data_IF_858587431763
#
_entry.id   IF_858587431763
#
_cell.length_a   1.000
_cell.length_b   1.000
_cell.length_c   1.000
_cell.angle_alpha   90.00
_cell.angle_beta   90.00
_cell.angle_gamma   90.00
#
_symmetry.space_group_name_H-M   'P 1'
#
loop_
_entity.id
_entity.type
_entity.pdbx_description
1 polymer ?
#
# COMPACT_ATOMS: atom_id res chain seq x y z
N UNK A 1 -14.26 -24.12 18.10
CA UNK A 1 -15.13 -24.09 16.48
C UNK A 1 -13.69 -24.97 15.79
N UNK A 2 -14.23 -26.42 14.80
CA UNK A 2 -13.52 -27.41 13.95
C UNK A 2 -13.40 -26.37 12.73
N UNK A 3 -12.77 -25.79 12.43
CA UNK A 3 -12.59 -25.00 10.91
C UNK A 3 -11.66 -25.86 9.85
N UNK A 4 -10.84 -26.87 10.39
CA UNK A 4 -10.43 -27.55 9.28
C UNK A 4 -11.11 -28.43 8.15
N UNK A 5 -12.03 -28.50 8.61
CA UNK A 5 -12.73 -29.32 7.84
C UNK A 5 -14.03 -28.77 6.82
N UNK A 6 -13.76 -27.54 6.59
CA UNK A 6 -14.71 -26.69 6.09
C UNK A 6 -13.95 -26.44 4.45
N UNK A 7 -14.69 -26.65 3.44
CA UNK A 7 -14.41 -25.85 1.97
C UNK A 7 -13.95 -24.82 2.10
N UNK A 8 -12.78 -24.12 1.38
CA UNK A 8 -12.03 -22.89 1.59
C UNK A 8 -13.82 -21.79 0.69
N UNK A 9 -14.38 -22.05 0.14
CA UNK A 9 -15.62 -21.19 -0.35
C UNK A 9 -16.66 -21.14 0.89
N UNK A 10 -16.71 -22.15 1.53
CA UNK A 10 -17.48 -22.10 2.76
C UNK A 10 -16.90 -21.18 4.17
N UNK A 11 -15.91 -21.29 4.14
CA UNK A 11 -15.27 -20.71 5.06
C UNK A 11 -15.17 -19.08 4.62
N UNK A 12 -14.77 -18.49 3.65
CA UNK A 12 -15.30 -17.82 3.32
C UNK A 12 -16.65 -16.74 3.43
N UNK A 13 -17.51 -18.05 2.95
CA UNK A 13 -19.33 -17.38 3.09
C UNK A 13 -19.54 -16.98 4.94
N UNK A 14 -18.97 -17.42 5.41
CA UNK A 14 -19.03 -18.13 6.58
C UNK A 14 -18.62 -16.89 7.54
N UNK A 15 -17.38 -16.57 7.03
CA UNK A 15 -16.99 -15.40 7.54
C UNK A 15 -17.79 -14.03 7.29
N UNK A 16 -17.64 -14.10 6.03
CA UNK A 16 -18.71 -13.00 5.16
C UNK A 16 -20.15 -12.70 6.49
N UNK A 17 -21.02 -13.76 6.79
CA UNK A 17 -21.85 -13.74 7.50
C UNK A 17 -21.43 -13.38 8.79
N UNK A 18 -20.53 -13.33 9.38
CA UNK A 18 -19.88 -13.44 10.65
C UNK A 18 -19.62 -12.03 10.81
N UNK A 19 -19.03 -11.26 9.91
CA UNK A 19 -18.93 -10.02 9.77
C UNK A 19 -19.96 -8.98 9.76
N UNK A 20 -21.34 -9.94 9.18
CA UNK A 20 -22.77 -9.21 8.98
C UNK A 20 -23.31 -8.94 10.73
N UNK A 21 -22.80 -10.35 11.61
CA UNK A 21 -23.36 -10.06 12.51
C UNK A 21 -22.47 -9.48 13.76
N UNK A 22 -21.55 -9.52 13.09
CA UNK A 22 -20.35 -8.41 14.18
C UNK A 22 -20.77 -6.45 14.03
N UNK A 23 -21.69 -6.15 12.33
CA UNK A 23 -21.74 -5.23 12.46
C UNK A 23 -23.23 -4.72 13.05
N UNK A 24 -23.67 -6.14 13.01
CA UNK A 24 -25.18 -5.65 13.73
C UNK A 24 -25.32 -5.38 14.99
N UNK A 25 -24.09 -6.31 15.89
CA UNK A 25 -23.66 -6.03 17.19
C UNK A 25 -23.24 -5.03 17.78
N UNK A 26 -21.77 -4.43 16.78
CA UNK A 26 -21.81 -3.19 16.91
C UNK A 26 -22.83 -1.97 16.84
N UNK A 27 -23.67 -2.19 16.02
CA UNK A 27 -24.66 -0.74 15.84
C UNK A 27 -25.41 -0.94 16.98
N UNK A 28 -25.82 -2.17 17.74
CA UNK A 28 -26.21 -2.57 19.06
C UNK A 28 -25.73 -1.67 20.13
N UNK A 29 -24.35 -2.14 20.47
CA UNK A 29 -23.19 -1.97 21.02
C UNK A 29 -23.77 -0.04 21.55
N UNK A 30 -23.37 0.24 20.43
CA UNK A 30 -23.38 1.66 20.08
C UNK A 30 -24.53 2.50 20.12
N UNK A 31 -25.87 1.96 20.08
CA UNK A 31 -27.06 2.25 20.91
C UNK A 31 -27.50 2.22 22.09
N UNK A 32 -26.77 0.64 22.99
CA UNK A 32 -26.39 0.69 24.35
C UNK A 32 -26.06 2.29 24.76
N UNK A 33 -24.75 2.39 24.19
CA UNK A 33 -23.69 3.28 24.68
C UNK A 33 -24.39 4.85 24.65
N UNK A 34 -25.11 5.14 23.61
CA UNK A 34 -26.52 6.35 23.64
C UNK A 34 -27.40 6.29 24.70
N UNK A 35 -27.95 5.11 25.15
CA UNK A 35 -28.48 5.30 26.00
C UNK A 35 -28.64 5.27 27.59
N UNK A 36 -27.14 4.94 27.95
CA UNK A 36 -26.06 4.96 28.75
C UNK A 36 -25.48 6.25 28.74
N UNK A 37 -25.56 6.80 27.75
CA UNK A 37 -25.05 8.51 27.88
C UNK A 37 -26.21 9.30 28.21
N UNK A 38 -27.12 8.94 27.81
CA UNK A 38 -28.42 9.89 27.95
C UNK A 38 -29.19 9.46 29.58
N UNK A 39 -28.97 8.73 29.85
CA UNK A 39 -29.32 8.42 31.35
C UNK A 39 -28.39 8.68 32.29
N UNK A 40 -27.17 9.35 31.71
CA UNK A 40 -25.64 9.18 32.22
C UNK A 40 -25.61 7.91 33.90
N UNK A 41 -25.94 6.60 32.92
CA UNK A 41 -25.53 5.56 34.65
C UNK A 41 -24.28 5.37 34.76
N UNK A 42 -23.32 5.56 33.73
CA UNK A 42 -22.41 5.69 34.77
C UNK A 42 -21.60 6.72 35.52
N UNK A 43 -22.51 7.66 35.51
CA UNK A 43 -22.03 8.38 37.09
C UNK A 43 -22.72 8.32 38.41
N UNK A 44 -23.94 6.96 38.17
CA UNK A 44 -24.50 6.11 38.86
C UNK A 44 -23.32 5.04 39.84
N UNK A 45 -22.76 4.56 38.24
CA UNK A 45 -21.52 3.39 38.87
C UNK A 45 -20.37 4.42 39.56
N UNK A 46 -20.03 5.62 39.61
CA UNK A 46 -18.85 6.04 40.04
C UNK A 46 -17.71 6.47 39.03
N UNK A 47 -18.26 6.42 37.64
CA UNK A 47 -17.19 6.68 37.15
C UNK A 47 -17.36 8.41 36.38
N UNK A 48 -16.70 9.38 36.09
CA UNK A 48 -16.42 10.89 36.45
C UNK A 48 -16.50 11.21 34.72
N UNK A 49 -17.22 9.90 34.00
CA UNK A 49 -17.19 10.13 32.79
C UNK A 49 -17.33 8.70 31.75
N UNK A 50 -18.59 8.80 30.29
CA UNK A 50 -18.76 7.77 29.64
C UNK A 50 -17.36 7.43 29.27
N UNK A 51 -16.42 8.13 29.28
CA UNK A 51 -14.93 7.46 28.57
C UNK A 51 -14.04 6.65 29.23
N UNK A 52 -14.46 6.98 30.93
CA UNK A 52 -13.77 6.49 31.96
C UNK A 52 -14.85 4.63 31.84
N UNK A 53 -15.89 5.20 32.55
CA UNK A 53 -17.00 3.87 32.79
C UNK A 53 -16.24 2.68 31.11
N UNK A 54 -15.94 2.99 29.64
CA UNK A 54 -15.77 2.14 28.69
C UNK A 54 -14.59 1.67 28.66
N UNK A 55 -13.74 2.29 29.15
CA UNK A 55 -12.20 1.97 29.42
C UNK A 55 -12.16 1.10 30.60
N UNK A 56 -12.92 1.61 32.09
CA UNK A 56 -12.54 1.22 33.24
C UNK A 56 -13.37 -0.19 33.35
N UNK A 57 -14.55 -0.29 32.89
CA UNK A 57 -15.55 -1.38 33.08
C UNK A 57 -16.12 -2.28 32.18
N UNK A 58 -16.33 -1.66 30.73
CA UNK A 58 -16.19 -2.60 29.61
C UNK A 58 -15.17 -2.87 29.19
N UNK A 59 -13.45 -2.63 29.76
CA UNK A 59 -12.43 -3.04 29.18
C UNK A 59 -11.93 -2.63 27.74
N UNK A 60 -12.25 -1.75 26.98
CA UNK A 60 -11.97 -1.35 26.08
C UNK A 60 -10.88 -0.14 26.05
N UNK A 61 -9.81 -0.43 25.31
CA UNK A 61 -8.41 0.71 25.24
C UNK A 61 -8.83 1.73 25.11
N UNK A 62 -8.29 2.94 25.31
CA UNK A 62 -8.38 4.33 25.01
C UNK A 62 -8.98 4.77 23.66
N UNK A 63 -8.08 4.68 22.53
CA UNK A 63 -8.39 4.35 21.35
C UNK A 63 -9.64 3.79 20.55
N UNK A 64 -10.16 2.54 21.56
CA UNK A 64 -10.68 2.21 20.81
C UNK A 64 -12.62 2.64 21.59
N UNK A 65 -12.23 2.60 22.96
CA UNK A 65 -13.37 3.72 23.94
C UNK A 65 -13.83 4.86 22.92
N UNK A 66 -12.66 6.04 22.73
CA UNK A 66 -13.44 7.26 21.68
C UNK A 66 -14.01 6.49 20.43
N UNK A 67 -13.35 5.81 19.69
CA UNK A 67 -14.25 5.79 18.52
C UNK A 67 -15.30 5.50 18.71
N UNK A 68 -15.82 4.78 19.66
CA UNK A 68 -17.08 4.28 19.82
C UNK A 68 -18.21 5.73 20.19
N UNK A 69 -17.27 5.99 21.40
CA UNK A 69 -18.31 7.66 21.92
C UNK A 69 -18.15 8.86 20.28
N UNK A 70 -17.60 8.47 19.43
CA UNK A 70 -17.19 9.22 18.51
C UNK A 70 -18.54 9.19 17.39
N UNK A 71 -18.51 7.27 17.25
CA UNK A 71 -19.34 6.75 16.17
C UNK A 71 -21.13 6.61 16.92
N UNK A 72 -21.21 6.72 18.42
CA UNK A 72 -22.65 6.54 18.89
C UNK A 72 -22.89 8.70 18.74
N UNK A 73 -22.09 9.56 18.48
CA UNK A 73 -22.33 10.98 18.92
C UNK A 73 -22.84 10.83 17.77
N UNK A 74 -22.53 10.48 16.73
CA UNK A 74 -22.21 10.49 15.06
C UNK A 74 -23.88 10.21 14.81
N UNK A 75 -24.10 8.95 14.81
CA UNK A 75 -25.56 7.96 14.83
C UNK A 75 -26.66 8.92 15.73
N UNK A 76 -25.43 9.58 16.84
CA UNK A 76 -27.07 10.40 17.37
C UNK A 76 -27.68 11.83 16.35
N UNK A 77 -26.32 12.35 16.03
CA UNK A 77 -26.93 13.64 14.83
C UNK A 77 -27.38 13.37 13.53
N UNK A 78 -27.19 12.09 13.22
CA UNK A 78 -27.32 11.49 11.42
C UNK A 78 -27.87 10.00 11.77
N UNK A 79 -28.85 9.55 12.27
CA UNK A 79 -29.96 8.22 12.52
C UNK A 79 -29.89 8.07 10.88
N UNK A 80 -29.77 8.01 10.16
CA UNK A 80 -29.36 7.52 8.52
C UNK A 80 -28.55 6.81 8.48
N UNK A 81 -27.68 6.89 9.32
CA UNK A 81 -26.04 5.93 9.04
C UNK A 81 -26.35 4.61 9.78
N UNK A 82 -27.32 4.52 10.68
CA UNK A 82 -27.65 3.46 11.19
C UNK A 82 -27.94 2.25 10.74
N UNK A 83 -28.69 2.38 9.56
CA UNK A 83 -29.36 1.10 8.58
C UNK A 83 -27.59 0.49 7.64
N UNK A 84 -26.71 1.89 7.71
CA UNK A 84 -25.77 1.88 6.44
C UNK A 84 -24.80 0.88 7.30
N UNK A 85 -24.73 1.30 8.91
CA UNK A 85 -23.62 0.38 9.23
C UNK A 85 -24.24 -1.22 9.77
N UNK A 86 -25.25 -1.41 9.58
CA UNK A 86 -25.92 -2.97 10.01
C UNK A 86 -25.84 -3.46 8.71
N UNK A 87 -25.45 -2.93 7.35
CA UNK A 87 -25.30 -3.47 6.44
C UNK A 87 -24.12 -3.73 5.84
N UNK A 88 -22.81 -3.29 7.01
CA UNK A 88 -21.64 -3.17 6.80
C UNK A 88 -20.78 -2.85 6.24
N UNK A 89 -21.66 -1.01 5.18
CA UNK A 89 -21.36 -0.80 4.28
C UNK A 89 -19.98 0.50 4.77
N UNK A 90 -20.22 0.92 6.10
CA UNK A 90 -20.08 1.82 7.00
C UNK A 90 -19.41 1.56 8.32
N UNK A 91 -18.07 1.13 8.47
CA UNK A 91 -17.32 0.93 9.95
C UNK A 91 -17.47 1.76 10.91
N UNK A 92 -16.74 1.32 12.17
CA UNK A 92 -16.39 2.46 13.60
C UNK A 92 -15.76 3.19 13.07
N UNK A 93 -14.07 3.35 12.28
CA UNK A 93 -13.20 4.45 11.83
C UNK A 93 -13.78 5.32 10.95
N UNK A 94 -14.38 4.94 10.07
CA UNK A 94 -15.33 6.25 9.48
C UNK A 94 -16.36 6.61 9.82
N UNK A 95 -16.61 6.16 11.14
CA UNK A 95 -18.17 7.30 11.31
C UNK A 95 -17.59 7.81 12.75
N UNK A 96 -16.05 7.40 13.17
CA UNK A 96 -15.39 8.15 14.12
C UNK A 96 -14.87 9.37 13.60
N UNK A 97 -13.74 9.07 12.54
CA UNK A 97 -13.99 9.58 11.23
C UNK A 97 -14.80 11.18 11.14
N UNK A 98 -15.72 10.80 10.58
CA UNK A 98 -17.20 11.74 10.51
C UNK A 98 -17.57 12.47 11.49
N UNK A 99 -17.63 11.88 12.84
CA UNK A 99 -17.63 12.82 13.75
C UNK A 99 -16.84 13.84 14.25
N UNK A 100 -15.50 13.41 14.15
CA UNK A 100 -14.39 14.58 14.23
C UNK A 100 -14.51 15.71 13.20
N UNK A 101 -14.57 15.21 11.76
CA UNK A 101 -14.25 16.04 10.75
C UNK A 101 -16.22 16.86 11.27
N UNK A 102 -17.09 16.39 11.23
CA UNK A 102 -18.47 17.16 11.67
C UNK A 102 -18.45 18.08 12.87
N UNK A 103 -17.61 17.48 13.84
CA UNK A 103 -17.31 18.64 14.78
C UNK A 103 -16.01 19.68 14.86
N UNK A 104 -15.17 19.67 14.09
CA UNK A 104 -14.34 20.42 13.63
C UNK A 104 -14.56 21.40 12.25
N UNK A 105 -15.73 21.51 11.60
CA UNK A 105 -16.51 22.40 10.76
C UNK A 105 -17.37 22.45 11.56
N UNK A 106 -18.29 22.58 12.44
CA UNK A 106 -19.60 22.75 13.21
C UNK A 106 -20.85 22.20 12.05
N UNK A 107 -20.48 21.15 11.64
CA UNK A 107 -21.00 20.61 10.55
C UNK A 107 -22.42 20.60 10.38
N UNK A 108 -23.66 21.05 9.46
CA UNK A 108 -24.94 20.45 9.99
C UNK A 108 -25.62 19.23 9.91
N UNK A 109 -26.56 19.02 10.17
CA UNK A 109 -27.13 17.53 9.89
C UNK A 109 -27.13 17.45 8.65
N UNK A 110 -27.65 18.24 7.04
CA UNK A 110 -27.43 17.94 5.95
C UNK A 110 -26.18 17.67 5.44
N UNK A 111 -25.44 18.27 5.93
CA UNK A 111 -23.73 17.71 5.28
C UNK A 111 -23.50 16.83 6.32
N UNK A 112 -23.50 16.50 7.31
CA UNK A 112 -23.36 15.11 7.35
C UNK A 112 -24.16 13.73 6.71
N UNK A 113 -25.21 13.67 6.07
CA UNK A 113 -26.04 12.73 5.49
C UNK A 113 -25.22 12.74 3.74
N UNK A 114 -25.03 14.23 3.36
CA UNK A 114 -23.79 14.40 2.02
C UNK A 114 -22.66 13.79 2.51
N UNK A 115 -21.82 13.71 3.26
CA UNK A 115 -20.52 13.36 3.58
C UNK A 115 -20.86 11.72 3.52
N UNK A 116 -21.89 11.15 4.31
CA UNK A 116 -22.69 10.03 4.26
C UNK A 116 -22.82 9.40 2.68
N UNK A 117 -23.24 10.44 1.85
CA UNK A 117 -23.68 9.53 0.09
C UNK A 117 -22.34 9.13 -0.41
N UNK A 118 -21.51 10.44 -0.06
CA UNK A 118 -19.99 10.80 -0.40
C UNK A 118 -19.06 9.48 -0.33
N UNK A 119 -18.91 8.79 0.60
CA UNK A 119 -18.42 7.45 1.46
C UNK A 119 -19.36 6.22 1.06
N UNK A 120 -20.92 6.30 0.57
CA UNK A 120 -21.24 5.02 -0.06
C UNK A 120 -20.41 5.21 -1.49
N UNK A 121 -20.42 6.40 -2.26
CA UNK A 121 -20.28 6.39 -3.95
C UNK A 121 -18.59 5.80 -4.14
N UNK A 122 -17.82 5.69 -2.43
CA UNK A 122 -16.10 6.07 -2.80
C UNK A 122 -16.01 4.92 -2.94
N UNK A 123 -15.05 4.30 -4.19
CA UNK A 123 -14.36 2.97 -3.67
C UNK A 123 -12.93 3.33 -3.19
N UNK A 124 -12.68 4.38 -2.70
CA UNK A 124 -11.31 4.64 -1.94
C UNK A 124 -10.64 3.34 -1.22
N UNK A 125 -9.37 2.82 -1.20
CA UNK A 125 -8.92 2.24 -0.92
C UNK A 125 -8.43 2.09 0.33
N UNK A 126 -7.42 3.21 0.29
CA UNK A 126 -6.90 4.36 1.19
C UNK A 126 -7.46 5.03 2.72
N UNK A 127 -7.43 5.05 3.87
CA UNK A 127 -7.87 5.87 4.99
C UNK A 127 -7.81 7.37 4.82
N UNK A 128 -6.72 7.62 4.00
CA UNK A 128 -6.25 9.33 3.85
C UNK A 128 -6.97 9.35 3.12
N UNK A 129 -7.19 8.92 1.61
CA UNK A 129 -8.21 9.24 0.51
C UNK A 129 -9.42 9.76 1.19
N UNK A 130 -9.96 8.81 1.97
CA UNK A 130 -10.84 8.91 2.68
C UNK A 130 -11.26 10.39 3.24
N UNK A 131 -9.91 10.21 4.12
CA UNK A 131 -10.18 11.54 5.24
C UNK A 131 -9.66 13.06 4.00
N UNK A 132 -8.99 12.98 3.17
CA UNK A 132 -9.00 14.44 2.21
C UNK A 132 -9.92 14.69 1.53
N UNK A 133 -10.93 13.70 1.00
CA UNK A 133 -12.34 13.76 0.30
C UNK A 133 -13.06 14.35 1.49
N UNK A 134 -13.70 13.68 2.60
CA UNK A 134 -14.22 14.64 3.67
C UNK A 134 -13.83 15.94 4.14
N UNK A 135 -12.53 16.11 4.22
CA UNK A 135 -12.15 17.28 4.45
C UNK A 135 -12.42 18.17 3.03
N UNK A 136 -12.54 18.29 2.02
CA UNK A 136 -13.11 18.65 0.88
C UNK A 136 -14.14 19.07 0.98
N UNK A 137 -15.11 18.34 1.54
CA UNK A 137 -16.74 18.64 1.60
C UNK A 137 -16.91 19.62 3.07
N UNK A 138 -16.42 19.33 3.97
CA UNK A 138 -16.51 20.26 4.88
C UNK A 138 -15.83 21.87 5.26
N UNK A 139 -15.07 21.56 4.17
CA UNK A 139 -13.99 22.95 4.05
C UNK A 139 -13.21 23.41 4.70
N UNK A 140 -12.51 21.60 5.33
CA UNK A 140 -11.41 21.81 6.23
C UNK A 140 -10.10 22.31 5.50
N UNK A 141 -9.20 22.72 6.17
CA UNK A 141 -7.62 22.76 6.04
C UNK A 141 -7.20 21.31 6.10
N UNK A 142 -6.44 21.06 4.50
CA UNK A 142 -5.87 19.66 4.82
C UNK A 142 -4.83 19.75 6.27
N UNK A 143 -4.44 18.60 7.17
CA UNK A 143 -3.73 18.25 7.40
C UNK A 143 -2.46 18.15 6.96
N UNK A 144 -1.30 18.78 7.49
CA UNK A 144 0.34 18.98 7.46
C UNK A 144 0.74 17.86 6.98
N UNK A 145 1.20 17.33 5.95
CA UNK A 145 1.55 15.87 5.99
C UNK A 145 3.01 15.65 6.23
N UNK A 146 3.62 14.84 7.33
CA UNK A 146 4.85 14.72 7.31
C UNK A 146 5.27 13.79 6.87
N UNK A 147 6.63 13.92 5.61
CA UNK A 147 7.34 13.21 5.41
C UNK A 147 9.00 12.29 6.42
N UNK A 148 8.75 11.73 6.81
CA UNK A 148 9.67 10.56 7.30
C UNK A 148 10.80 10.03 6.72
N UNK A 149 12.10 10.61 6.88
CA UNK A 149 13.06 9.61 5.59
C UNK A 149 14.39 9.10 7.01
N UNK A 150 13.81 7.96 6.76
CA UNK A 150 15.42 7.31 7.45
C UNK A 150 16.51 7.20 6.69
N UNK A 151 17.50 8.20 7.33
CA UNK A 151 18.82 8.40 6.19
C UNK A 151 19.51 7.76 6.94
N UNK A 152 20.91 7.40 6.16
CA UNK A 152 22.43 7.43 7.25
C UNK A 152 23.42 8.70 7.63
N UNK A 153 23.81 8.18 8.40
CA UNK A 153 24.26 9.64 8.90
C UNK A 153 25.41 10.46 7.80
N UNK A 154 25.89 9.92 6.86
CA UNK A 154 26.74 10.82 5.65
C UNK A 154 25.39 11.70 5.41
N UNK A 155 24.23 11.50 4.83
CA UNK A 155 23.00 11.68 3.93
C UNK A 155 22.22 13.06 5.18
N UNK A 156 22.26 12.52 6.48
CA UNK A 156 22.10 13.54 7.73
C UNK A 156 23.15 14.80 7.56
N UNK A 157 24.19 14.74 7.69
CA UNK A 157 25.13 15.47 7.61
C UNK A 157 25.07 16.53 6.04
N UNK A 158 24.98 15.93 4.99
CA UNK A 158 25.18 16.48 4.36
C UNK A 158 23.75 17.54 3.98
N UNK A 159 22.24 16.86 4.20
CA UNK A 159 21.06 17.59 4.59
C UNK A 159 21.31 18.55 5.39
N UNK A 160 21.75 18.56 6.53
CA UNK A 160 21.65 19.79 7.66
C UNK A 160 22.96 20.91 7.38
N UNK A 161 24.12 20.60 6.05
CA UNK A 161 24.79 21.45 5.43
C UNK A 161 24.15 22.10 4.26
N UNK A 162 22.83 21.35 3.60
CA UNK A 162 22.38 21.90 2.09
C UNK A 162 20.99 22.90 3.20
N UNK A 163 20.61 22.27 4.49
CA UNK A 163 19.76 23.19 5.05
C UNK A 163 20.24 24.72 5.70
N UNK A 164 21.07 24.88 6.30
CA UNK A 164 21.83 25.86 6.65
C UNK A 164 22.17 26.53 5.22
N UNK A 165 22.54 26.39 4.08
CA UNK A 165 22.35 27.16 2.79
C UNK A 165 21.28 27.30 2.64
N UNK A 166 20.07 26.99 2.43
CA UNK A 166 18.56 27.03 2.22
C UNK A 166 18.17 28.03 3.55
N UNK A 167 17.97 29.34 2.90
CA UNK A 167 17.57 29.98 4.39
C UNK A 167 16.02 29.27 4.56
N UNK A 168 15.61 28.89 5.63
CA UNK A 168 14.08 27.71 6.01
C UNK A 168 13.92 27.25 4.89
N UNK A 169 13.87 25.91 4.77
CA UNK A 169 13.25 25.07 3.99
C UNK A 169 12.27 24.71 5.18
N UNK A 170 11.57 25.43 5.28
CA UNK A 170 10.47 25.28 6.87
C UNK A 170 9.19 25.82 5.94
N UNK A 171 9.05 25.89 4.93
CA UNK A 171 7.47 26.36 3.95
C UNK A 171 7.63 25.09 2.22
N UNK A 172 6.25 24.75 3.20
CA UNK A 172 6.06 23.31 1.95
C UNK A 172 6.12 24.43 0.43
N UNK A 173 5.79 25.68 0.52
CA UNK A 173 6.01 26.51 -0.77
C UNK A 173 7.65 26.17 -1.49
N UNK A 174 9.18 26.68 -1.05
CA UNK A 174 9.56 26.20 -1.01
C UNK A 174 10.30 24.61 -1.63
N UNK A 175 9.59 23.52 -1.15
CA UNK A 175 10.14 22.05 -1.18
C UNK A 175 9.29 21.85 -2.83
N UNK A 176 7.52 22.28 -2.67
CA UNK A 176 6.68 22.82 -3.61
C UNK A 176 7.50 22.76 -5.09
N UNK A 177 8.17 24.33 -5.34
CA UNK A 177 9.16 24.55 -5.92
C UNK A 177 9.95 23.63 -6.52
N UNK A 178 10.96 22.80 -5.55
CA UNK A 178 11.63 22.66 -5.91
C UNK A 178 11.23 21.00 -6.80
N UNK A 179 10.78 20.54 -6.23
CA UNK A 179 9.55 19.05 -6.63
C UNK A 179 9.03 19.74 -8.33
N UNK A 180 8.75 20.82 -8.21
CA UNK A 180 8.31 21.17 -9.62
C UNK A 180 9.25 21.34 -10.71
N UNK A 181 9.91 21.69 -10.20
CA UNK A 181 11.38 21.67 -11.06
C UNK A 181 12.11 20.55 -11.38
N UNK A 182 11.63 19.49 -10.75
CA UNK A 182 12.32 18.42 -10.61
C UNK A 182 11.21 17.29 -11.47
N UNK A 183 10.10 17.68 -11.50
CA UNK A 183 9.13 17.26 -12.91
C UNK A 183 9.51 17.88 -13.75
N UNK A 184 9.73 18.91 -14.36
CA UNK A 184 10.28 19.41 -15.02
C UNK A 184 11.38 19.14 -16.17
N UNK A 185 12.42 18.87 -15.22
CA UNK A 185 13.87 18.22 -15.65
C UNK A 185 13.74 16.83 -15.45
N UNK A 186 13.41 15.78 -16.07
CA UNK A 186 13.48 14.49 -16.16
C UNK A 186 14.85 14.05 -15.07
N UNK A 187 14.45 13.89 -13.85
CA UNK A 187 15.61 13.13 -12.98
C UNK A 187 15.46 11.88 -13.19
N UNK A 188 16.11 11.10 -14.04
CA UNK A 188 16.31 10.03 -13.77
C UNK A 188 16.82 9.36 -12.68
N UNK A 189 16.34 8.42 -12.62
CA UNK A 189 16.74 7.30 -11.07
C UNK A 189 18.16 7.65 -10.98
N UNK A 190 18.90 7.37 -10.11
CA UNK A 190 20.37 7.38 -9.72
C UNK A 190 20.61 5.64 -9.83
N UNK A 191 20.74 5.01 -11.46
CA UNK A 191 21.10 3.75 -11.37
C UNK A 191 22.84 3.36 -11.12
N UNK A 192 22.60 2.64 -9.84
CA UNK A 192 23.60 2.39 -8.91
C UNK A 192 24.32 1.00 -9.78
N UNK A 193 25.55 1.74 -11.11
CA UNK A 193 26.15 0.97 -11.56
C UNK A 193 27.14 -0.19 -11.18
N UNK A 194 26.56 -1.20 -10.34
CA UNK A 194 27.38 -2.10 -9.52
C UNK A 194 27.74 -3.01 -10.66
N UNK A 195 28.93 -2.74 -11.35
CA UNK A 195 30.13 -3.81 -11.82
C UNK A 195 30.03 -5.22 -11.15
N UNK A 196 29.81 -5.81 -11.82
CA UNK A 196 29.72 -7.10 -11.60
C UNK A 196 31.39 -7.75 -12.01
N UNK A 197 31.83 -8.50 -11.22
CA UNK A 197 33.19 -8.88 -11.28
C UNK A 197 32.76 -10.22 -12.30
N UNK A 198 33.95 -10.52 -13.13
CA UNK A 198 33.64 -11.17 -14.59
C UNK A 198 33.34 -12.64 -14.29
N UNK A 199 33.82 -13.11 -12.46
CA UNK A 199 33.78 -14.70 -12.26
C UNK A 199 32.78 -14.81 -11.91
N UNK A 200 31.73 -14.29 -12.00
CA UNK A 200 30.23 -14.55 -11.45
C UNK A 200 29.75 -15.34 -12.59
N UNK A 201 29.37 -17.02 -12.15
CA UNK A 201 28.74 -17.57 -13.46
C UNK A 201 27.56 -17.09 -13.56
N UNK A 202 26.41 -16.36 -12.98
CA UNK A 202 25.21 -15.59 -12.84
C UNK A 202 25.28 -13.96 -13.36
N UNK A 203 24.63 -13.83 -14.38
CA UNK A 203 24.03 -12.19 -14.71
C UNK A 203 23.72 -11.59 -13.88
N UNK A 204 24.34 -10.56 -12.97
CA UNK A 204 23.19 -10.17 -12.02
C UNK A 204 22.59 -8.95 -12.69
N UNK A 205 21.52 -8.44 -11.62
CA UNK A 205 19.93 -7.58 -11.81
C UNK A 205 20.81 -6.32 -13.20
N UNK A 206 21.99 -6.03 -12.96
CA UNK A 206 22.19 -4.95 -14.03
C UNK A 206 22.39 -5.20 -15.44
N UNK A 207 23.28 -6.08 -15.55
CA UNK A 207 23.60 -7.05 -16.38
C UNK A 207 22.35 -7.33 -17.65
N UNK A 208 21.22 -8.43 -16.60
CA UNK A 208 20.43 -9.03 -16.94
C UNK A 208 19.46 -8.04 -17.63
N UNK A 209 18.99 -6.76 -16.98
CA UNK A 209 18.42 -5.81 -17.55
C UNK A 209 18.96 -5.25 -18.87
N UNK A 210 20.23 -4.86 -18.97
CA UNK A 210 20.94 -4.58 -20.37
C UNK A 210 20.63 -5.57 -21.42
N UNK A 211 21.17 -6.99 -21.17
CA UNK A 211 20.84 -8.06 -22.33
C UNK A 211 19.85 -8.34 -22.82
N UNK A 212 18.60 -8.09 -21.75
CA UNK A 212 17.21 -8.48 -22.15
C UNK A 212 16.62 -7.23 -23.07
N UNK A 213 17.07 -6.05 -22.53
CA UNK A 213 16.80 -4.64 -23.42
C UNK A 213 17.43 -5.05 -24.56
N UNK A 214 18.72 -5.10 -25.03
CA UNK A 214 19.40 -5.41 -26.26
C UNK A 214 18.67 -6.32 -27.42
N UNK A 215 17.96 -7.77 -26.45
CA UNK A 215 17.70 -8.57 -27.11
C UNK A 215 16.05 -7.96 -27.59
N UNK A 216 15.58 -6.56 -27.56
CA UNK A 216 14.39 -6.31 -27.31
C UNK A 216 12.95 -7.45 -26.66
N UNK A 217 13.66 -7.81 -25.55
CA UNK A 217 12.77 -8.72 -24.58
C UNK A 217 12.01 -10.04 -25.83
N UNK A 218 13.55 -10.25 -26.76
CA UNK A 218 12.97 -11.82 -27.31
C UNK A 218 14.17 -12.86 -27.32
N UNK A 219 13.47 -14.01 -27.67
CA UNK A 219 14.80 -14.71 -27.81
C UNK A 219 15.84 -14.47 -28.85
N UNK A 220 17.07 -14.49 -28.83
CA UNK A 220 18.37 -14.24 -29.77
C UNK A 220 18.79 -15.55 -30.61
N UNK A 221 18.48 -16.42 -30.28
CA UNK A 221 18.25 -17.67 -31.13
C UNK A 221 18.23 -17.23 -32.74
N UNK A 222 18.78 -17.70 -33.49
CA UNK A 222 18.48 -17.77 -35.10
C UNK A 222 19.12 -19.25 -35.93
N UNK A 223 18.41 -20.15 -36.06
CA UNK A 223 17.97 -21.33 -36.75
C UNK A 223 19.11 -21.19 -37.83
N UNK A 224 20.19 -22.46 -37.79
CA UNK A 224 21.19 -22.36 -39.12
C UNK A 224 20.50 -22.97 -39.97
N UNK A 225 19.20 -23.75 -39.85
CA UNK A 225 18.40 -24.60 -41.08
C UNK A 225 17.84 -23.20 -41.71
N UNK A 226 16.72 -22.64 -41.03
CA UNK A 226 15.96 -21.80 -42.18
C UNK A 226 16.47 -20.16 -41.41
N UNK A 227 17.58 -20.02 -41.10
CA UNK A 227 18.07 -18.43 -40.66
C UNK A 227 16.73 -17.49 -39.94
N UNK A 228 15.93 -17.83 -39.51
CA UNK A 228 15.10 -17.57 -38.76
C UNK A 228 14.61 -17.38 -37.52
N UNK A 229 15.06 -15.95 -36.82
CA UNK A 229 14.96 -16.00 -35.09
C UNK A 229 14.08 -16.16 -34.79
N UNK A 230 14.19 -16.81 -33.28
CA UNK A 230 12.98 -17.01 -32.77
C UNK A 230 12.32 -15.56 -31.97
N UNK A 231 10.82 -15.67 -32.64
CA UNK A 231 9.98 -14.85 -31.77
C UNK A 231 9.54 -14.51 -30.10
N UNK A 232 10.00 -15.64 -29.73
CA UNK A 232 9.44 -15.87 -28.04
C UNK A 232 10.05 -15.45 -27.39
N UNK A 233 8.99 -14.07 -26.24
CA UNK A 233 9.17 -13.08 -25.42
C UNK A 233 8.83 -13.71 -23.59
N UNK A 234 9.29 -15.01 -24.09
CA UNK A 234 8.24 -15.58 -22.39
C UNK A 234 9.89 -16.87 -21.90
N UNK A 235 9.86 -16.46 -20.67
CA UNK A 235 11.00 -17.96 -20.12
C UNK A 235 12.25 -17.62 -20.41
N UNK A 236 12.92 -15.73 -20.70
CA UNK A 236 13.61 -15.54 -20.99
C UNK A 236 15.20 -15.55 -20.38
N UNK A 237 16.06 -16.44 -20.46
CA UNK A 237 16.97 -16.74 -19.88
C UNK A 237 18.88 -16.09 -20.56
N UNK A 238 19.67 -15.49 -19.66
CA UNK A 238 20.93 -15.10 -19.72
C UNK A 238 21.91 -15.94 -19.72
N UNK A 239 22.05 -16.59 -20.58
CA UNK A 239 23.52 -17.74 -21.70
C UNK A 239 24.62 -17.59 -21.59
N UNK A 240 25.50 -17.58 -21.52
CA UNK A 240 26.69 -17.52 -22.09
C UNK A 240 27.10 -18.38 -23.67
N UNK A 241 27.81 -17.23 -24.49
CA UNK A 241 28.37 -18.03 -25.73
C UNK A 241 29.02 -18.36 -25.49
N UNK A 242 30.64 -18.41 -25.05
CA UNK A 242 31.55 -19.41 -24.69
C UNK A 242 31.12 -19.89 -23.18
N UNK A 243 30.66 -21.02 -22.57
CA UNK A 243 30.20 -21.54 -21.43
C UNK A 243 31.12 -21.67 -20.61
N UNK A 244 30.79 -20.60 -19.26
CA UNK A 244 31.39 -20.47 -18.37
C UNK A 244 32.51 -21.62 -17.63
N UNK A 245 32.31 -22.68 -18.31
CA UNK A 245 33.28 -23.82 -17.57
C UNK A 245 34.03 -24.00 -18.23
N UNK A 246 34.29 -23.23 -20.08
CA UNK A 246 35.44 -22.89 -20.47
C UNK A 246 36.17 -21.48 -21.04
N UNK A 247 35.75 -21.23 -19.57
CA UNK A 247 36.98 -20.11 -19.55
C UNK A 247 35.85 -18.83 -19.54
N UNK A 248 34.78 -19.24 -19.95
CA UNK A 248 33.76 -17.91 -20.83
C UNK A 248 33.57 -16.67 -19.62
N UNK A 249 33.66 -15.88 -19.29
CA UNK A 249 33.70 -14.05 -19.11
C UNK A 249 32.30 -14.19 -19.05
N UNK A 250 31.45 -13.36 -17.67
CA UNK A 250 30.19 -13.00 -17.52
C UNK A 250 30.39 -11.57 -18.05
N UNK A 251 30.69 -11.22 -19.24
CA UNK A 251 29.95 -10.18 -19.70
C UNK A 251 29.70 -10.04 -20.94
N UNK A 252 29.25 -8.24 -21.06
CA UNK A 252 27.60 -8.31 -22.30
C UNK A 252 28.02 -8.72 -23.33
N UNK A 253 29.02 -8.73 -24.28
CA UNK A 253 30.44 -9.28 -24.87
C UNK A 253 30.17 -10.89 -25.52
N UNK A 254 29.78 -11.87 -24.40
CA UNK A 254 29.85 -12.98 -24.19
C UNK A 254 28.36 -13.75 -23.93
N UNK A 255 27.60 -13.10 -23.09
CA UNK A 255 25.97 -13.13 -22.72
C UNK A 255 25.06 -13.11 -24.54
N UNK A 256 23.72 -14.07 -24.04
CA UNK A 256 23.26 -13.73 -25.11
C UNK A 256 21.59 -13.80 -24.58
N UNK A 257 20.58 -13.74 -24.83
CA UNK A 257 19.25 -14.11 -24.15
C UNK A 257 18.75 -15.10 -25.09
N UNK A 258 18.30 -16.32 -24.29
CA UNK A 258 17.55 -17.75 -24.80
C UNK A 258 16.03 -17.90 -24.59
N UNK A 259 15.01 -18.22 -25.18
CA UNK A 259 14.10 -18.89 -24.47
C UNK A 259 14.23 -19.99 -23.61
N UNK A 260 13.94 -21.07 -22.51
CA UNK A 260 14.19 -21.94 -21.82
C UNK A 260 14.52 -23.03 -22.93
N UNK A 261 13.30 -23.36 -23.49
CA UNK A 261 13.67 -24.46 -25.19
C UNK A 261 14.78 -23.83 -26.10
N UNK A 262 15.17 -22.92 -25.88
CA UNK A 262 16.14 -22.83 -26.95
C UNK A 262 17.48 -22.95 -26.22
N UNK A 263 17.47 -22.35 -24.74
CA UNK A 263 18.99 -22.58 -23.92
C UNK A 263 19.29 -24.14 -23.60
N UNK A 264 17.75 -25.03 -23.25
CA UNK A 264 18.62 -26.02 -23.39
C UNK A 264 18.60 -27.07 -24.60
N UNK A 265 17.88 -26.80 -25.95
CA UNK A 265 18.80 -27.16 -27.33
C UNK A 265 20.22 -26.70 -27.31
N UNK A 266 20.46 -25.91 -26.45
CA UNK A 266 22.19 -25.35 -27.14
C UNK A 266 22.96 -25.93 -26.05
N UNK A 267 22.41 -26.00 -24.93
CA UNK A 267 23.28 -26.99 -23.42
C UNK A 267 23.36 -28.66 -24.80
N UNK A 268 22.64 -28.94 -25.23
CA UNK A 268 22.60 -30.98 -25.39
C UNK A 268 23.65 -30.44 -26.52
N UNK A 269 23.34 -29.72 -27.45
CA UNK A 269 24.49 -29.36 -28.77
C UNK A 269 25.92 -29.13 -27.84
N UNK A 270 26.38 -28.52 -27.07
CA UNK A 270 27.72 -28.19 -26.54
C UNK A 270 28.07 -29.64 -25.82
N UNK A 271 26.88 -30.15 -24.99
CA UNK A 271 27.18 -31.41 -24.35
C UNK A 271 27.82 -32.67 -25.15
N UNK A 272 27.02 -32.77 -26.51
CA UNK A 272 28.01 -33.30 -27.51
C UNK A 272 29.13 -33.49 -28.54
N UNK A 273 29.28 -31.89 -28.19
CA UNK A 273 30.65 -31.49 -28.99
C UNK A 273 32.00 -31.99 -27.31
N UNK A 274 31.68 -31.46 -26.18
CA UNK A 274 32.64 -31.92 -25.22
C UNK A 274 32.42 -33.05 -24.75
N UNK A 275 32.23 -34.26 -25.38
CA UNK A 275 32.66 -35.40 -25.39
C UNK A 275 33.23 -36.50 -25.79
N UNK A 276 34.50 -35.68 -26.22
CA UNK A 276 36.16 -36.54 -27.12
C UNK A 276 37.29 -35.98 -26.39
#
# INVERSE_FOLDING_TARGET
MNLKNLKNEVLIQNTKNLIKEENRILSRVLAHFLEIEARKLYLELGYGSLFLFAVKELGYSEASAQRRIEAMRFLQKTPEARPIVEKGNLNLSKLSLLERLSKEAKGSHGQNVEALNLLQETEATSAAEVEDKLRGHFKLENKKRVIRIEVDEQTYQLWMKAKARLREVKDAATLKKLCESLESNAVTKPHTLVRQSPTTRIAGTVLRRELLHKAEHRCEYVSPITNKRCESAHFLQCDHVTPYFLGGKTVQQNMRVLCAPHNQLIFRQLASEGCT
#
